data_IF_623758764382
#
_entry.id   IF_623758764382
#
_cell.length_a   1.000
_cell.length_b   1.000
_cell.length_c   1.000
_cell.angle_alpha   90.00
_cell.angle_beta   90.00
_cell.angle_gamma   90.00
#
_symmetry.space_group_name_H-M   'P 1'
#
loop_
_entity.id
_entity.type
_entity.pdbx_description
1 polymer ?
#
# COMPACT_ATOMS: atom_id res chain seq x y z
N UNK A 1 31.04 1.86 -24.53
CA UNK A 1 30.53 1.48 -22.75
C UNK A 1 29.08 0.88 -22.86
N UNK A 2 28.02 1.91 -23.45
CA UNK A 2 26.72 1.01 -23.48
C UNK A 2 26.56 0.01 -22.91
N UNK A 3 26.99 -1.34 -23.89
CA UNK A 3 26.63 -2.65 -24.00
C UNK A 3 27.08 -3.20 -22.79
N UNK A 4 28.09 -3.00 -22.53
CA UNK A 4 28.74 -3.41 -21.26
C UNK A 4 27.77 -3.35 -19.54
N UNK A 5 27.57 -1.98 -19.61
CA UNK A 5 26.75 -1.46 -18.50
C UNK A 5 25.54 -2.05 -18.48
N UNK A 6 24.98 -2.67 -19.97
CA UNK A 6 23.31 -3.01 -19.55
C UNK A 6 23.64 -4.75 -19.54
N UNK A 7 24.49 -5.22 -19.96
CA UNK A 7 24.99 -6.88 -19.00
C UNK A 7 24.67 -6.96 -18.05
N UNK A 8 26.10 -5.61 -17.09
CA UNK A 8 26.22 -5.88 -16.03
C UNK A 8 24.81 -5.86 -15.66
N UNK A 9 24.03 -4.72 -15.76
CA UNK A 9 22.84 -5.04 -15.19
C UNK A 9 21.48 -6.02 -15.25
N UNK A 10 21.53 -6.70 -16.34
CA UNK A 10 20.82 -7.81 -16.44
C UNK A 10 21.48 -8.91 -15.87
N UNK A 11 22.68 -9.27 -15.41
CA UNK A 11 23.72 -10.09 -14.74
C UNK A 11 23.16 -10.21 -13.58
N UNK A 12 23.17 -8.43 -12.59
CA UNK A 12 22.62 -8.51 -11.50
C UNK A 12 21.30 -8.52 -10.81
N UNK A 13 20.63 -8.12 -11.78
CA UNK A 13 18.91 -8.46 -11.94
C UNK A 13 18.70 -9.68 -11.68
N UNK A 14 19.39 -10.59 -12.41
CA UNK A 14 19.24 -12.16 -12.14
C UNK A 14 20.05 -13.02 -11.54
N UNK A 15 20.83 -12.14 -10.65
CA UNK A 15 21.55 -12.89 -9.44
C UNK A 15 20.48 -12.37 -8.70
N UNK A 16 19.89 -11.26 -8.42
CA UNK A 16 18.85 -10.89 -7.52
C UNK A 16 17.97 -11.95 -7.37
N UNK A 17 16.85 -11.78 -8.88
CA UNK A 17 16.14 -12.74 -8.80
C UNK A 17 16.08 -14.08 -8.62
N UNK A 18 17.87 -15.12 -8.33
CA UNK A 18 17.60 -16.36 -8.34
C UNK A 18 18.86 -16.29 -6.87
N UNK A 19 18.89 -15.32 -6.47
CA UNK A 19 19.65 -15.56 -4.65
C UNK A 19 18.23 -16.42 -4.27
N UNK A 20 19.48 -17.45 -3.31
CA UNK A 20 18.60 -18.17 -2.06
C UNK A 20 18.30 -18.03 -1.03
N UNK A 21 16.95 -16.69 -1.04
CA UNK A 21 16.67 -15.76 0.23
C UNK A 21 15.34 -16.52 0.51
N UNK A 22 15.04 -15.80 2.16
CA UNK A 22 13.96 -16.99 2.60
C UNK A 22 12.87 -16.87 1.50
N UNK A 23 11.72 -17.19 1.02
CA UNK A 23 10.70 -17.33 0.79
C UNK A 23 9.48 -17.18 1.99
N UNK A 24 8.97 -16.38 2.10
CA UNK A 24 7.72 -16.02 2.70
C UNK A 24 6.46 -16.17 2.30
N UNK A 25 5.20 -16.76 3.04
CA UNK A 25 3.94 -16.86 2.64
C UNK A 25 3.52 -15.45 2.57
N UNK A 26 1.98 -15.01 2.61
CA UNK A 26 1.33 -14.30 2.42
C UNK A 26 0.77 -14.91 3.62
N UNK A 27 0.08 -13.58 4.57
CA UNK A 27 -0.57 -13.61 5.95
C UNK A 27 -1.59 -13.35 5.71
N UNK A 28 -2.85 -13.63 6.14
CA UNK A 28 -4.26 -13.43 6.01
C UNK A 28 -4.72 -12.04 7.36
N UNK A 29 -4.29 -10.72 7.33
CA UNK A 29 -4.81 -10.06 8.52
C UNK A 29 -6.58 -10.03 8.56
N UNK A 30 -6.90 -10.82 7.66
CA UNK A 30 -8.70 -10.64 8.23
C UNK A 30 -9.00 -11.54 9.48
N UNK A 31 -9.69 -10.87 10.22
CA UNK A 31 -10.40 -10.85 11.61
C UNK A 31 -10.82 -9.94 12.46
N UNK A 32 -11.41 -10.31 14.04
CA UNK A 32 -11.71 -9.09 14.34
C UNK A 32 -10.81 -8.62 15.43
N UNK A 33 -10.83 -7.34 15.31
CA UNK A 33 -10.16 -6.42 16.11
C UNK A 33 -10.75 -5.22 17.05
N UNK A 34 -10.39 -5.03 17.92
CA UNK A 34 -10.83 -3.79 19.18
C UNK A 34 -11.48 -4.50 20.04
N UNK A 35 -12.14 -4.05 20.59
CA UNK A 35 -13.23 -4.59 21.55
C UNK A 35 -14.23 -3.11 21.75
N UNK A 36 -14.47 -2.08 21.26
CA UNK A 36 -15.19 -0.79 21.83
C UNK A 36 -17.09 -1.50 21.46
N UNK A 37 -17.70 -0.55 21.57
CA UNK A 37 -19.11 -0.68 21.84
C UNK A 37 -19.91 -0.45 20.58
N UNK A 38 -20.44 -1.34 20.03
CA UNK A 38 -21.78 -1.00 18.81
C UNK A 38 -21.48 -2.08 17.56
N UNK A 39 -21.85 -1.76 16.90
CA UNK A 39 -21.74 -2.69 15.65
C UNK A 39 -20.30 -2.32 14.63
N UNK A 40 -19.72 -4.04 14.57
CA UNK A 40 -18.26 -3.67 14.24
C UNK A 40 -18.03 -2.85 12.82
N UNK A 41 -17.38 -2.02 12.39
CA UNK A 41 -17.25 -1.11 11.47
C UNK A 41 -16.41 -2.45 10.62
N UNK A 42 -17.05 -2.31 9.47
CA UNK A 42 -16.56 -3.72 8.31
C UNK A 42 -15.31 -2.97 7.56
N UNK A 43 -13.99 -3.09 7.50
CA UNK A 43 -13.18 -3.09 6.54
C UNK A 43 -12.87 -3.74 5.47
N UNK A 44 -12.61 -3.74 4.20
CA UNK A 44 -12.24 -4.32 3.16
C UNK A 44 -10.63 -3.62 2.50
N UNK A 45 -10.19 -4.87 2.90
CA UNK A 45 -8.38 -4.56 2.32
C UNK A 45 -8.23 -5.12 1.09
N UNK A 46 -7.76 -4.62 -0.05
CA UNK A 46 -7.01 -4.78 -1.51
C UNK A 46 -5.62 -4.23 -1.64
N UNK A 47 -5.38 -5.40 -2.05
CA UNK A 47 -3.75 -4.62 -2.33
C UNK A 47 -2.44 -6.06 -2.41
N UNK A 48 -1.23 -5.71 -2.29
CA UNK A 48 -0.22 -6.67 -2.88
C UNK A 48 0.51 -7.19 -1.01
N UNK A 49 2.27 -7.69 -1.16
CA UNK A 49 2.05 -7.73 -0.42
C UNK A 49 2.80 -6.93 0.89
N UNK A 50 2.40 -5.57 0.67
CA UNK A 50 2.47 -4.39 1.51
C UNK A 50 1.20 -4.53 2.62
N UNK A 51 0.14 -5.42 2.60
CA UNK A 51 -1.13 -5.32 3.19
C UNK A 51 -1.09 -6.92 3.82
N UNK A 52 -0.26 -7.94 3.12
CA UNK A 52 -0.05 -9.30 3.63
C UNK A 52 1.19 -10.00 4.52
N UNK A 53 2.10 -8.98 4.29
CA UNK A 53 2.69 -8.80 5.53
C UNK A 53 3.90 -10.88 5.36
N UNK A 54 4.35 -10.48 4.57
CA UNK A 54 5.56 -11.58 4.45
C UNK A 54 6.73 -11.52 5.15
N UNK A 55 7.18 -12.37 6.14
CA UNK A 55 8.08 -12.38 6.64
C UNK A 55 7.58 -11.93 8.33
N UNK A 56 6.31 -11.33 8.56
CA UNK A 56 6.04 -11.27 9.79
C UNK A 56 6.01 -12.82 10.41
N UNK A 57 5.80 -13.22 11.83
CA UNK A 57 5.15 -14.28 12.11
C UNK A 57 3.75 -14.23 12.59
N UNK A 58 3.24 -12.91 13.21
CA UNK A 58 2.00 -12.76 13.48
C UNK A 58 1.31 -11.81 12.40
N UNK A 59 -0.11 -12.16 12.11
CA UNK A 59 -0.63 -11.60 11.23
C UNK A 59 -1.40 -9.68 12.06
N UNK A 60 -1.13 -9.95 13.55
CA UNK A 60 -1.41 -8.93 14.19
C UNK A 60 -0.44 -7.70 14.00
N UNK A 61 0.87 -8.15 13.38
CA UNK A 61 1.96 -7.15 13.34
C UNK A 61 1.76 -6.55 11.91
N UNK A 62 0.95 -6.87 11.25
CA UNK A 62 0.67 -5.76 9.79
C UNK A 62 0.02 -5.29 10.38
N UNK A 63 0.51 -3.89 9.46
CA UNK A 63 0.02 -2.29 10.10
C UNK A 63 -1.65 -1.92 9.96
N UNK A 64 -2.25 -2.87 9.11
CA UNK A 64 -3.67 -2.80 8.78
C UNK A 64 -4.16 -3.13 9.87
N UNK A 65 -3.55 -4.54 10.59
CA UNK A 65 -4.01 -5.30 11.75
C UNK A 65 -4.13 -4.69 12.78
N UNK A 66 -3.06 -3.81 12.90
CA UNK A 66 -2.28 -2.74 14.14
C UNK A 66 -3.19 -1.75 14.19
N UNK A 67 -3.50 -0.88 13.05
CA UNK A 67 -4.61 0.21 12.95
C UNK A 67 -6.28 -0.11 13.28
N UNK A 68 -6.40 -1.65 13.04
CA UNK A 68 -7.63 -2.18 13.24
C UNK A 68 -7.67 -2.27 14.43
N UNK A 69 -7.28 -2.60 15.83
CA UNK A 69 -6.94 -2.71 16.68
C UNK A 69 -6.35 -1.41 17.68
N UNK A 70 -5.94 -0.43 16.96
CA UNK A 70 -6.09 0.63 17.63
C UNK A 70 -7.42 1.71 17.64
N UNK A 71 -8.73 1.35 16.95
CA UNK A 71 -9.33 1.88 16.52
C UNK A 71 -10.30 1.72 17.89
N UNK A 72 -11.38 3.08 18.52
CA UNK A 72 -12.34 3.07 20.01
C UNK A 72 -13.34 2.10 19.67
N UNK A 73 -13.86 1.09 18.44
CA UNK A 73 -14.83 0.32 18.04
C UNK A 73 -14.14 -0.74 17.63
N UNK A 74 -15.19 -1.68 17.45
CA UNK A 74 -14.70 -3.12 17.04
C UNK A 74 -14.94 -2.79 15.92
N UNK A 75 -13.54 -3.79 14.82
CA UNK A 75 -13.53 -3.47 13.66
C UNK A 75 -13.48 -4.67 13.26
N UNK A 76 -14.45 -5.46 12.28
CA UNK A 76 -14.21 -6.56 11.51
C UNK A 76 -13.53 -6.52 10.45
N UNK A 77 -12.10 -7.00 10.02
CA UNK A 77 -11.48 -6.55 8.49
C UNK A 77 -11.61 -7.84 7.73
N UNK A 78 -11.44 -7.81 6.31
CA UNK A 78 -11.53 -8.90 5.37
C UNK A 78 -10.68 -8.52 4.32
N UNK A 79 -9.58 -9.23 4.13
CA UNK A 79 -8.99 -9.28 3.56
C UNK A 79 -8.89 -9.93 2.05
N UNK A 80 -8.79 -9.33 0.61
CA UNK A 80 -8.92 -10.17 -0.56
C UNK A 80 -7.66 -9.47 -1.25
N UNK A 81 -6.36 -9.15 -0.92
CA UNK A 81 -5.46 -8.99 -0.73
C UNK A 81 -4.32 -10.15 -0.93
N UNK A 82 -3.59 -9.71 -2.35
CA UNK A 82 -3.07 -11.12 -2.56
C UNK A 82 -1.50 -10.31 -2.66
N UNK A 83 -0.38 -11.18 -2.54
CA UNK A 83 1.25 -10.66 -2.29
C UNK A 83 1.40 -10.85 -4.15
N UNK A 84 2.45 -9.89 -4.57
CA UNK A 84 2.64 -9.74 -6.35
C UNK A 84 1.94 -9.55 -7.19
N UNK A 85 0.67 -8.81 -6.53
CA UNK A 85 -0.63 -8.21 -7.02
C UNK A 85 -0.26 -6.98 -7.89
N UNK A 86 0.20 -6.65 -9.21
CA UNK A 86 -0.59 -4.98 -9.87
C UNK A 86 -1.79 -4.57 -9.94
N UNK A 87 -1.88 -3.43 -10.19
CA UNK A 87 -3.16 -2.64 -10.19
C UNK A 87 -4.18 -3.40 -11.33
N UNK A 88 -3.38 -4.04 -12.25
CA UNK A 88 -4.59 -4.91 -13.09
C UNK A 88 -5.10 -6.09 -12.26
N UNK A 89 -4.08 -7.02 -11.27
CA UNK A 89 -4.77 -8.01 -10.81
C UNK A 89 -5.62 -7.66 -9.78
N UNK A 90 -5.54 -6.41 -8.94
CA UNK A 90 -6.29 -5.98 -8.05
C UNK A 90 -7.45 -5.70 -9.01
N UNK A 91 -7.63 -5.22 -9.65
CA UNK A 91 -8.74 -4.67 -10.97
C UNK A 91 -9.19 -5.92 -11.22
N UNK A 92 -8.71 -7.02 -11.64
CA UNK A 92 -9.70 -8.40 -12.22
C UNK A 92 -9.96 -9.07 -11.34
N UNK A 93 -9.08 -9.65 -10.12
CA UNK A 93 -9.48 -10.48 -9.28
C UNK A 93 -9.81 -10.45 -7.69
N UNK A 94 -9.39 -9.17 -7.07
CA UNK A 94 -9.76 -8.77 -6.23
C UNK A 94 -10.90 -7.61 -6.45
N UNK A 95 -11.04 -6.67 -6.89
CA UNK A 95 -12.13 -5.84 -6.84
C UNK A 95 -13.84 -6.58 -6.80
N UNK A 96 -13.69 -7.69 -7.73
CA UNK A 96 -14.97 -8.16 -7.66
C UNK A 96 -16.10 -8.40 -6.80
N UNK A 97 -14.27 -9.36 -5.73
CA UNK A 97 -15.03 -9.58 -4.14
C UNK A 97 -15.28 -8.89 -3.31
N UNK A 98 -14.41 -7.75 -3.66
CA UNK A 98 -14.40 -6.97 -2.29
C UNK A 98 -15.60 -6.29 -2.33
N UNK A 99 -16.56 -5.66 -3.48
CA UNK A 99 -17.44 -4.91 -3.73
C UNK A 99 -18.73 -5.40 -3.42
N UNK A 100 -18.76 -6.89 -3.54
CA UNK A 100 -19.75 -7.52 -2.85
C UNK A 100 -20.21 -7.69 -1.30
N UNK A 101 -18.64 -7.41 -0.59
CA UNK A 101 -18.68 -7.62 0.99
C UNK A 101 -19.42 -6.27 1.57
N UNK A 102 -19.70 -4.98 0.29
CA UNK A 102 -20.07 -3.67 0.82
C UNK A 102 -19.38 -3.54 2.12
N UNK A 103 -18.09 -2.76 2.40
CA UNK A 103 -17.59 -2.24 3.78
C UNK A 103 -17.93 -0.84 4.10
N UNK A 104 -17.71 -0.35 5.23
CA UNK A 104 -17.75 0.70 5.34
C UNK A 104 -16.77 1.72 5.31
N UNK A 105 -14.98 0.80 5.05
CA UNK A 105 -14.40 1.58 4.42
C UNK A 105 -13.53 0.35 3.31
N UNK A 106 -13.29 0.94 2.65
CA UNK A 106 -11.95 0.25 1.32
C UNK A 106 -10.81 1.09 1.48
N UNK A 107 -9.32 -0.23 2.40
CA UNK A 107 -8.09 -0.27 1.84
C UNK A 107 -7.38 -0.42 0.83
N UNK A 108 -6.73 0.41 0.17
CA UNK A 108 -6.41 -0.02 -0.94
C UNK A 108 -4.45 -0.04 -0.90
N UNK A 109 -4.00 -0.62 -1.13
CA UNK A 109 -1.78 -0.89 -1.13
C UNK A 109 -1.78 -1.42 -2.31
N UNK A 110 -1.24 -1.03 -3.28
CA UNK A 110 -0.83 -1.58 -4.79
C UNK A 110 0.08 -0.60 -5.47
N UNK A 111 0.64 -1.01 -6.09
CA UNK A 111 1.44 -0.70 -7.58
C UNK A 111 2.78 -0.85 -7.62
N UNK A 112 3.51 -0.79 -6.05
CA UNK A 112 4.88 -1.04 -6.07
C UNK A 112 5.13 -2.39 -6.75
N UNK A 113 4.44 -3.35 -7.31
CA UNK A 113 4.93 -4.47 -7.88
C UNK A 113 4.83 -3.84 -9.88
N UNK A 114 3.90 -2.74 -9.81
CA UNK A 114 3.86 -2.00 -11.39
C UNK A 114 5.38 -1.72 -11.46
N UNK A 115 6.04 -0.94 -10.53
CA UNK A 115 6.94 0.02 -10.89
C UNK A 115 7.83 -0.83 -10.76
N UNK A 116 7.95 -2.12 -10.34
CA UNK A 116 9.02 -3.04 -10.04
C UNK A 116 9.14 -3.89 -11.62
N UNK A 117 7.82 -4.26 -12.50
CA UNK A 117 7.65 -4.66 -13.02
C UNK A 117 7.77 -4.18 -14.32
N UNK A 118 7.98 -2.75 -14.45
CA UNK A 118 7.92 -1.88 -15.35
C UNK A 118 6.43 -1.51 -16.52
N UNK A 119 5.37 -1.91 -15.62
CA UNK A 119 4.54 -1.73 -16.28
C UNK A 119 4.41 -0.11 -16.49
N UNK A 120 3.83 0.27 -17.65
CA UNK A 120 3.34 1.42 -18.22
C UNK A 120 2.82 2.64 -17.80
N UNK A 121 2.89 3.85 -16.50
CA UNK A 121 2.65 4.41 -15.96
C UNK A 121 1.28 4.69 -16.14
N UNK A 122 0.60 5.29 -18.16
CA UNK A 122 -0.53 5.22 -18.71
C UNK A 122 -1.92 4.88 -18.38
N UNK A 123 -0.62 2.89 -18.49
CA UNK A 123 -1.59 1.97 -17.92
C UNK A 123 -2.21 1.81 -16.57
N UNK A 124 -0.88 1.92 -16.03
CA UNK A 124 -1.39 2.16 -14.06
C UNK A 124 -2.22 3.17 -13.88
N UNK A 125 -2.16 4.21 -14.28
CA UNK A 125 -3.17 5.79 -14.22
C UNK A 125 -4.86 5.04 -14.62
N UNK A 126 -5.21 4.55 -15.71
CA UNK A 126 -6.12 4.58 -16.08
C UNK A 126 -6.90 3.41 -15.53
N UNK A 127 -6.34 1.95 -14.98
CA UNK A 127 -6.17 0.82 -13.94
C UNK A 127 -6.88 1.42 -12.65
N UNK A 128 -5.65 2.34 -12.49
CA UNK A 128 -6.23 3.12 -11.07
C UNK A 128 -7.63 3.98 -10.93
N UNK A 129 -7.59 4.41 -12.09
CA UNK A 129 -8.92 5.23 -12.00
C UNK A 129 -10.42 4.35 -12.40
N UNK A 130 -10.30 3.56 -12.56
CA UNK A 130 -10.88 2.24 -12.80
C UNK A 130 -11.28 1.66 -11.20
N UNK A 131 -10.62 1.51 -10.73
CA UNK A 131 -10.55 0.78 -9.58
C UNK A 131 -11.00 1.69 -8.54
N UNK A 132 -10.37 2.91 -8.38
CA UNK A 132 -10.72 3.63 -7.26
C UNK A 132 -12.34 4.24 -7.38
N UNK A 133 -12.76 4.54 -8.59
CA UNK A 133 -13.96 4.71 -9.06
C UNK A 133 -15.34 3.57 -8.80
N UNK A 134 -14.88 2.41 -9.15
CA UNK A 134 -15.33 1.39 -8.63
C UNK A 134 -15.45 1.65 -6.98
N UNK A 135 -14.97 1.51 -6.31
CA UNK A 135 -14.57 1.07 -4.69
C UNK A 135 -15.25 2.44 -4.57
N UNK A 136 -14.84 3.73 -4.65
CA UNK A 136 -15.60 4.87 -3.84
C UNK A 136 -17.13 4.98 -4.51
N UNK A 137 -17.75 4.02 -5.06
CA UNK A 137 -19.31 4.26 -5.70
C UNK A 137 -19.67 3.39 -4.44
N UNK A 138 -19.40 2.92 -3.61
CA UNK A 138 -19.75 1.92 -2.57
C UNK A 138 -19.50 2.19 -1.43
N UNK A 139 -18.20 2.77 -0.94
CA UNK A 139 -18.10 3.31 -0.10
C UNK A 139 -16.34 4.17 0.03
N UNK A 140 -15.88 5.27 1.78
CA UNK A 140 -15.09 5.63 1.27
C UNK A 140 -13.50 4.69 0.81
N UNK A 141 -12.58 5.45 0.16
CA UNK A 141 -11.49 4.65 0.28
C UNK A 141 -10.64 5.03 0.73
N UNK A 142 -9.06 4.48 1.50
CA UNK A 142 -7.72 4.35 1.89
C UNK A 142 -6.75 4.10 0.31
N UNK A 143 -6.66 5.21 0.40
CA UNK A 143 -5.81 4.08 -1.42
C UNK A 143 -4.39 5.11 -0.77
N UNK A 144 -2.88 4.14 -0.70
CA UNK A 144 -2.05 4.34 -0.16
C UNK A 144 -0.84 4.57 -1.21
N UNK A 145 -0.38 5.41 -1.28
CA UNK A 145 0.50 5.91 -2.41
C UNK A 145 2.33 4.69 -2.54
N UNK A 146 2.86 5.18 -3.62
CA UNK A 146 3.75 4.38 -3.43
C UNK A 146 5.47 5.14 -3.06
N UNK A 147 5.97 4.25 -1.76
CA UNK A 147 7.36 4.77 -1.38
C UNK A 147 8.10 4.84 -2.71
N UNK A 148 9.25 5.54 -1.78
CA UNK A 148 10.69 4.51 -3.25
C UNK A 148 11.04 3.16 -2.83
N UNK A 149 10.91 2.63 -3.69
CA UNK A 149 11.12 1.46 -3.28
C UNK A 149 13.13 1.21 -3.46
N UNK A 150 13.85 2.10 -4.08
CA UNK A 150 15.68 2.09 -4.00
C UNK A 150 15.88 1.68 -2.75
N UNK A 151 15.20 2.06 -1.66
CA UNK A 151 15.56 1.93 -0.10
C UNK A 151 15.76 0.50 -0.15
N UNK A 152 15.00 -0.23 -0.44
CA UNK A 152 14.91 -1.63 -0.22
C UNK A 152 16.71 -2.54 -0.59
N UNK A 153 17.21 -2.74 0.83
CA UNK A 153 18.25 -3.41 0.94
C UNK A 153 18.70 -4.21 -0.49
N UNK A 154 17.80 -5.20 -0.32
CA UNK A 154 18.01 -6.36 -1.54
C UNK A 154 18.30 -5.98 -2.94
N UNK A 155 17.98 -4.81 -3.26
CA UNK A 155 18.44 -3.69 -4.76
C UNK A 155 19.21 -3.82 -4.85
N UNK A 156 20.63 -4.34 -6.18
CA UNK A 156 21.24 -3.86 -6.57
C UNK A 156 21.60 -2.22 -6.81
N UNK A 157 22.64 -1.39 -6.17
CA UNK A 157 22.63 -0.60 -6.50
C UNK A 157 23.00 0.46 -7.71
N UNK A 158 23.28 -0.55 -8.93
CA UNK A 158 23.05 -0.24 -10.43
C UNK A 158 21.69 0.03 -10.38
N UNK A 159 20.67 -0.31 -10.25
CA UNK A 159 18.34 -0.76 -10.08
C UNK A 159 18.38 0.34 -9.44
N UNK A 160 19.03 0.92 -8.11
CA UNK A 160 18.47 1.80 -7.62
C UNK A 160 17.79 3.15 -8.20
N UNK A 161 18.45 3.63 -9.02
CA UNK A 161 17.94 5.21 -9.92
C UNK A 161 16.73 4.75 -10.52
N UNK A 162 17.08 3.71 -11.73
CA UNK A 162 15.63 3.55 -11.98
C UNK A 162 14.43 2.82 -11.50
N UNK A 163 14.84 2.25 -10.53
CA UNK A 163 13.14 1.68 -9.75
C UNK A 163 12.84 3.13 -8.71
N UNK A 164 13.69 4.43 -7.87
CA UNK A 164 13.53 5.43 -7.34
C UNK A 164 12.10 6.58 -9.01
N UNK A 165 13.20 6.43 -9.82
CA UNK A 165 12.30 6.88 -10.71
C UNK A 165 10.46 6.41 -11.44
N UNK A 166 10.62 5.23 -11.10
CA UNK A 166 9.36 4.18 -11.46
C UNK A 166 8.77 4.34 -10.26
N UNK A 167 8.75 4.47 -9.06
CA UNK A 167 8.17 4.42 -8.01
C UNK A 167 7.52 5.80 -7.90
N UNK A 168 8.46 6.83 -8.03
CA UNK A 168 7.82 8.34 -8.23
C UNK A 168 7.26 8.63 -9.33
N UNK A 169 7.25 8.04 -10.48
CA UNK A 169 6.18 7.85 -11.54
C UNK A 169 4.84 6.89 -11.11
N UNK A 170 4.83 6.13 -11.03
CA UNK A 170 3.66 5.47 -10.35
C UNK A 170 3.01 6.21 -9.38
N UNK A 171 3.50 6.58 -8.14
CA UNK A 171 2.80 7.25 -6.80
C UNK A 171 2.94 8.89 -7.33
N UNK A 172 3.14 9.45 -8.89
CA UNK A 172 2.78 11.10 -9.21
C UNK A 172 1.34 10.65 -10.14
N UNK A 173 1.19 9.47 -10.45
CA UNK A 173 0.00 8.95 -11.06
C UNK A 173 -1.32 8.49 -10.30
N UNK A 174 -0.65 7.90 -9.10
CA UNK A 174 -1.80 7.20 -7.74
C UNK A 174 -2.32 8.86 -7.38
N UNK A 175 -1.12 9.88 -6.69
CA UNK A 175 -2.07 10.90 -6.99
C UNK A 175 -2.60 12.06 -7.57
N UNK A 176 -1.86 11.65 -9.02
CA UNK A 176 -3.60 12.22 -9.81
C UNK A 176 -4.87 11.63 -10.18
N UNK A 177 -4.77 10.78 -9.78
CA UNK A 177 -5.95 9.62 -9.55
C UNK A 177 -6.84 9.73 -8.45
N UNK A 178 -5.85 9.68 -7.63
CA UNK A 178 -7.04 10.03 -6.06
C UNK A 178 -7.30 11.52 -5.88
N UNK A 179 -7.24 12.52 -6.10
CA UNK A 179 -7.59 13.95 -6.92
C UNK A 179 -8.94 13.85 -7.41
N UNK A 180 -9.10 13.40 -8.42
CA UNK A 180 -10.45 13.30 -9.45
C UNK A 180 -11.41 12.25 -8.66
N UNK A 181 -11.18 11.69 -7.81
CA UNK A 181 -11.58 11.04 -6.23
C UNK A 181 -12.24 10.92 -5.25
N UNK A 182 -13.29 12.06 -5.49
CA UNK A 182 -13.64 12.94 -3.64
C UNK A 182 -13.68 12.04 -2.44
N UNK A 183 -14.10 10.87 -2.89
CA UNK A 183 -14.14 9.77 -1.49
C UNK A 183 -12.94 9.07 -0.82
N UNK A 184 -11.83 9.24 -2.12
CA UNK A 184 -10.66 8.96 -1.67
C UNK A 184 -10.04 9.65 -1.13
N UNK A 185 -9.50 9.27 0.41
CA UNK A 185 -8.29 9.50 0.85
C UNK A 185 -6.70 8.87 0.92
N UNK A 186 -6.01 10.11 0.40
CA UNK A 186 -4.87 9.27 -0.05
C UNK A 186 -3.93 9.52 0.91
N UNK A 187 -2.52 8.16 1.29
CA UNK A 187 -1.87 8.43 2.27
C UNK A 187 -0.37 8.72 1.55
N UNK A 188 0.39 9.93 1.56
CA UNK A 188 1.18 10.35 1.24
C UNK A 188 2.96 9.72 1.64
N UNK A 189 2.66 7.78 1.25
CA UNK A 189 3.81 7.33 1.74
C UNK A 189 4.88 7.73 1.36
N UNK A 190 5.46 8.40 0.30
CA UNK A 190 6.81 8.62 -0.08
C UNK A 190 7.38 9.85 1.49
N UNK A 191 6.42 11.23 1.77
CA UNK A 191 6.63 11.97 2.19
C UNK A 191 6.45 11.19 3.99
N UNK A 192 6.01 10.44 4.16
CA UNK A 192 5.88 10.06 5.58
C UNK A 192 6.80 9.34 5.90
N UNK A 193 6.46 7.72 4.98
CA UNK A 193 7.64 6.73 5.15
C UNK A 193 8.85 6.70 4.82
N UNK A 194 9.45 7.26 3.72
CA UNK A 194 10.66 7.05 3.04
C UNK A 194 12.06 7.80 4.06
N UNK A 195 11.26 8.86 4.43
CA UNK A 195 12.42 9.56 5.60
C UNK A 195 12.85 7.72 6.46
N UNK A 196 12.12 7.59 7.25
CA UNK A 196 12.78 6.32 8.04
C UNK A 196 13.09 5.59 7.51
N UNK A 197 12.90 4.78 6.20
CA UNK A 197 13.04 3.53 5.57
C UNK A 197 14.69 3.77 5.23
N UNK A 198 14.66 5.25 5.18
CA UNK A 198 16.23 5.28 4.55
C UNK A 198 17.16 5.74 5.82
N UNK A 199 16.66 6.01 6.74
CA UNK A 199 17.37 5.68 8.37
C UNK A 199 18.02 4.69 8.72
N UNK A 200 16.61 3.84 8.63
CA UNK A 200 16.61 2.65 9.29
C UNK A 200 17.52 1.60 8.67
N UNK A 201 17.66 1.75 7.44
CA UNK A 201 17.83 0.38 6.25
C UNK A 201 17.20 -0.76 6.88
N UNK A 202 18.25 -1.41 6.76
CA UNK A 202 18.48 -2.88 6.56
C UNK A 202 17.30 -3.60 8.14
N UNK A 203 17.39 -2.60 9.04
CA UNK A 203 16.42 -2.79 10.34
C UNK A 203 15.37 -2.50 10.53
N UNK A 204 14.62 -2.19 9.46
CA UNK A 204 12.90 -2.12 9.17
C UNK A 204 12.23 -3.36 8.27
N UNK A 205 13.43 -4.41 7.82
CA UNK A 205 13.19 -5.35 6.53
C UNK A 205 13.46 -6.63 7.18
N UNK A 206 12.68 -7.44 6.91
CA UNK A 206 12.28 -8.91 7.24
C UNK A 206 13.80 -9.54 6.49
N UNK A 207 13.81 -10.95 7.31
CA UNK A 207 15.40 -11.52 6.31
C UNK A 207 15.54 -11.35 5.04
N UNK A 208 14.23 -11.29 4.31
CA UNK A 208 14.29 -11.42 2.87
C UNK A 208 14.98 -10.11 2.40
N UNK A 209 15.11 -8.84 2.97
CA UNK A 209 15.42 -7.85 2.98
C UNK A 209 14.84 -7.07 1.44
N UNK A 210 13.34 -7.80 1.39
CA UNK A 210 12.72 -6.80 0.63
C UNK A 210 11.52 -6.37 1.51
N UNK A 211 10.85 -7.25 2.03
CA UNK A 211 9.47 -6.76 2.77
C UNK A 211 10.14 -6.29 3.83
N UNK A 212 9.02 -5.26 4.79
CA UNK A 212 9.25 -4.66 5.63
C UNK A 212 8.58 -5.80 6.83
N UNK A 213 9.68 -5.39 8.46
CA UNK A 213 9.25 -6.62 9.37
C UNK A 213 8.28 -5.70 10.36
N UNK A 214 8.33 -6.46 11.24
CA UNK A 214 7.10 -5.64 12.90
C UNK A 214 7.57 -4.57 12.91
N UNK A 215 8.76 -3.99 12.99
CA UNK A 215 9.04 -2.72 13.05
C UNK A 215 8.87 -1.53 11.97
N UNK A 216 9.50 -1.92 10.76
CA UNK A 216 8.60 -1.67 9.66
C UNK A 216 7.33 -0.77 9.76
N UNK A 217 5.90 -2.00 10.24
CA UNK A 217 4.56 -2.27 9.71
C UNK A 217 4.38 -1.53 11.23
N UNK A 218 4.69 -1.49 12.32
CA UNK A 218 4.83 -0.72 13.37
C UNK A 218 4.59 0.53 12.92
N UNK A 219 5.78 1.01 12.43
CA UNK A 219 5.76 2.93 11.88
C UNK A 219 4.88 3.09 11.37
N UNK A 220 4.17 2.09 10.27
CA UNK A 220 3.38 2.26 8.94
C UNK A 220 1.94 2.44 9.87
N UNK A 221 1.82 1.55 10.69
CA UNK A 221 0.47 1.65 11.68
C UNK A 221 0.27 3.17 12.22
N UNK A 222 2.01 3.51 12.80
CA UNK A 222 1.35 5.09 13.32
C UNK A 222 1.25 6.02 12.25
N UNK A 223 2.09 6.01 11.25
CA UNK A 223 2.05 7.50 10.29
C UNK A 223 0.50 7.18 9.46
N UNK A 224 0.22 5.85 9.36
CA UNK A 224 -1.10 5.90 8.55
C UNK A 224 -2.62 5.76 8.98
N UNK A 225 -2.38 5.66 10.58
CA UNK A 225 -3.67 5.98 11.16
C UNK A 225 -4.64 7.01 10.99
N UNK A 226 -3.58 8.29 10.81
CA UNK A 226 -4.48 9.56 10.92
C UNK A 226 -5.52 9.74 9.33
N UNK A 227 -5.36 8.64 8.21
CA UNK A 227 -5.49 9.23 7.07
C UNK A 227 -6.67 8.33 6.92
N UNK A 228 -6.57 6.88 7.98
CA UNK A 228 -8.02 6.00 8.33
C UNK A 228 -8.89 6.71 8.63
N UNK A 229 -8.96 7.21 9.94
CA UNK A 229 -9.49 8.25 11.07
C UNK A 229 -10.32 9.29 9.24
N UNK A 230 -9.77 10.12 8.83
CA UNK A 230 -9.65 11.24 8.30
C UNK A 230 -10.77 10.38 6.70
N UNK A 231 -10.48 9.21 6.80
CA UNK A 231 -11.54 8.39 5.68
C UNK A 231 -13.29 8.31 5.72
N UNK A 232 -12.84 7.64 7.29
CA UNK A 232 -14.08 7.32 8.12
C UNK A 232 -15.23 8.17 8.97
N UNK A 233 -13.96 9.69 8.65
CA UNK A 233 -14.82 10.74 9.46
C UNK A 233 -15.94 11.45 7.95
N UNK A 234 -15.26 10.89 6.90
CA UNK A 234 -15.88 11.36 5.59
C UNK A 234 -17.47 10.53 5.41
N UNK A 235 -17.36 9.17 5.77
CA UNK A 235 -18.51 8.08 5.83
C UNK A 235 -19.85 9.41 6.36
N UNK A 236 -20.03 10.10 7.13
CA UNK A 236 -21.24 10.44 7.41
C UNK A 236 -21.35 11.93 6.94
N UNK A 237 -20.96 12.29 6.25
CA UNK A 237 -20.92 13.32 5.40
C UNK A 237 -21.72 13.11 4.35
N UNK A 238 -23.23 14.18 4.04
CA UNK A 238 -23.83 14.03 2.82
C UNK A 238 -23.38 14.00 1.26
N UNK A 239 -23.59 13.25 1.05
CA UNK A 239 -22.65 12.58 -0.59
C UNK A 239 -22.48 14.08 -1.19
N UNK A 240 -22.59 15.69 -1.21
CA UNK A 240 -22.02 16.60 -1.74
C UNK A 240 -21.15 17.45 -0.91
N UNK A 241 -21.04 16.70 0.16
CA UNK A 241 -19.87 17.05 0.94
C UNK A 241 -18.60 16.38 1.07
N UNK A 242 -17.94 15.41 0.70
CA UNK A 242 -17.10 14.88 0.42
C UNK A 242 -15.69 15.51 -0.06
N UNK A 243 -14.66 15.99 0.61
CA UNK A 243 -13.85 16.81 -0.12
C UNK A 243 -12.56 16.32 -0.15
N UNK A 244 -11.34 16.05 -0.51
CA UNK A 244 -10.60 15.36 -1.02
C UNK A 244 -9.34 16.11 0.02
N UNK A 245 -9.25 15.23 1.11
CA UNK A 245 -8.06 15.66 2.63
C UNK A 245 -6.44 15.82 1.89
N UNK A 246 -6.34 16.72 1.03
CA UNK A 246 -5.20 17.09 0.64
C UNK A 246 -4.75 18.17 1.16
N UNK A 247 -6.03 18.56 2.18
CA UNK A 247 -5.74 20.42 2.68
C UNK A 247 -4.97 19.93 4.04
N UNK A 248 -4.62 18.97 4.92
CA UNK A 248 -4.37 18.37 5.95
C UNK A 248 -3.13 18.32 6.25
N UNK A 249 -1.81 18.12 4.82
CA UNK A 249 -0.47 18.03 4.85
C UNK A 249 0.26 19.34 4.52
N UNK A 250 -0.27 20.78 4.82
CA UNK A 250 0.20 21.96 4.84
C UNK A 250 0.14 22.67 5.83
N UNK A 251 -0.98 21.82 7.16
CA UNK A 251 -0.75 22.69 8.11
C UNK A 251 -0.20 22.54 9.50
N UNK A 252 1.03 21.93 9.26
CA UNK A 252 1.93 21.50 9.98
C UNK A 252 3.59 21.85 9.74
N UNK A 253 3.41 22.83 9.24
CA UNK A 253 5.06 23.72 9.44
C UNK A 253 5.31 24.64 10.05
#
# INVERSE_FOLDING_TARGET
MALATAGSVWVQAHRVAHAPLPHFEDLDPSGRYGDGPGAPLHVVVLGDSSVTGPGLDDRRDIWISRVAASLSCQVELTSVARGGSRVRDVLTHQLPNALELRPDLFVVSVGANDAMHGTPTPLVRRQLHALLGALESVAPVVALGVGDLSVIPRLPRSLRPVVAMRSAAIDRAQRSVARAHPSVVRVPVPELSDPHFRVGGAELFSPDLFHPNAEGHRLWSALFTPFVLAALATRDLPAGRRTNADTLATSGA
#
